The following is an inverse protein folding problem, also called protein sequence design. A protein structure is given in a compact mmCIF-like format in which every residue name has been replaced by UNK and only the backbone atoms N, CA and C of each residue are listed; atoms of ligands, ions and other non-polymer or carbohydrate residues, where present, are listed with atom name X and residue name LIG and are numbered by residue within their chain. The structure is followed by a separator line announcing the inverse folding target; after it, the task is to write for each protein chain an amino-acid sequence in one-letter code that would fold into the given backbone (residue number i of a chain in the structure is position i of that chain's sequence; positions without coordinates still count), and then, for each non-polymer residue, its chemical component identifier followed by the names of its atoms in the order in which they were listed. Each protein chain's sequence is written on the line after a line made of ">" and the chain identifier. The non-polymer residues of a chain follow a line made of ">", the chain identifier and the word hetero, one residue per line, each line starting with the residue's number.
data_IF_345620683847
#
_entry.id   IF_345620683847
#
_cell.length_a   1.000
_cell.length_b   1.000
_cell.length_c   1.000
_cell.angle_alpha   90.00
_cell.angle_beta   90.00
_cell.angle_gamma   90.00
#
_symmetry.space_group_name_H-M   'P 1'
#
loop_
_entity.id
_entity.type
_entity.pdbx_description
1 polymer ?
#
# COMPACT_ATOMS: atom_id res chain seq x y z
N UNK A 1 21.43 -15.28 24.70
CA UNK A 1 20.13 -15.25 23.93
C UNK A 1 19.58 -14.45 23.39
N UNK A 2 18.92 -13.63 24.18
CA UNK A 2 18.29 -12.19 23.42
C UNK A 2 18.84 -11.65 22.82
N UNK A 3 20.50 -10.76 23.22
CA UNK A 3 21.39 -10.30 22.85
C UNK A 3 21.72 -10.63 21.21
N UNK A 4 22.01 -11.89 21.08
CA UNK A 4 22.51 -12.55 20.01
C UNK A 4 21.47 -12.49 18.71
N UNK A 5 20.01 -12.38 19.29
CA UNK A 5 18.80 -12.16 18.55
C UNK A 5 18.74 -10.57 18.18
N UNK A 6 18.77 -10.19 19.10
CA UNK A 6 19.30 -8.19 18.69
C UNK A 6 20.36 -8.16 17.51
N UNK A 7 21.45 -8.44 17.33
CA UNK A 7 22.15 -8.39 16.45
C UNK A 7 21.89 -8.75 15.04
N UNK A 8 21.16 -10.25 15.02
CA UNK A 8 20.28 -11.18 13.99
C UNK A 8 19.28 -10.33 13.18
N UNK A 9 18.65 -9.80 14.22
CA UNK A 9 17.66 -8.48 13.65
C UNK A 9 18.21 -7.57 12.80
N UNK A 10 19.14 -7.07 13.81
CA UNK A 10 19.87 -5.81 13.42
C UNK A 10 20.29 -5.74 11.67
N UNK A 11 21.53 -7.03 11.78
CA UNK A 11 21.80 -7.42 10.29
C UNK A 11 21.11 -7.60 9.07
N UNK A 12 19.67 -8.35 9.76
CA UNK A 12 18.31 -8.40 8.36
C UNK A 12 17.86 -6.91 8.27
N UNK A 13 17.83 -6.30 9.38
CA UNK A 13 17.36 -4.74 9.04
C UNK A 13 18.32 -3.67 7.89
N UNK A 14 19.58 -3.77 8.34
CA UNK A 14 20.43 -3.02 7.72
C UNK A 14 20.74 -3.48 6.60
N UNK A 15 20.66 -4.75 6.01
CA UNK A 15 20.71 -5.38 4.60
C UNK A 15 19.95 -5.13 4.03
N UNK A 16 18.89 -5.16 4.64
CA UNK A 16 17.52 -5.49 3.73
C UNK A 16 17.15 -3.49 3.22
N UNK A 17 17.69 -2.28 3.97
CA UNK A 17 17.82 -1.13 3.70
C UNK A 17 19.12 -0.90 2.77
N UNK A 18 19.92 -1.70 2.66
CA UNK A 18 21.24 -1.85 1.46
C UNK A 18 20.41 -2.08 0.93
N UNK A 19 19.88 -3.39 0.65
CA UNK A 19 19.58 -3.74 -0.87
C UNK A 19 18.74 -2.80 -1.42
N UNK A 20 17.42 -2.66 -0.36
CA UNK A 20 16.33 -1.30 -1.29
C UNK A 20 16.99 -0.05 -1.91
N UNK A 21 18.22 0.55 -0.86
CA UNK A 21 18.77 1.74 -1.62
C UNK A 21 19.14 1.30 -2.74
N UNK A 22 19.75 0.31 -2.56
CA UNK A 22 21.09 0.02 -4.05
C UNK A 22 20.43 -0.61 -4.90
N UNK A 23 18.72 -0.72 -5.18
CA UNK A 23 18.30 -1.38 -5.86
C UNK A 23 18.57 -3.26 -6.11
N UNK A 24 18.91 -3.53 -5.12
CA UNK A 24 19.61 -5.22 -4.90
C UNK A 24 18.40 -6.14 -4.28
N UNK A 25 18.18 -7.19 -4.59
CA UNK A 25 17.21 -8.40 -4.08
C UNK A 25 18.46 -9.17 -4.17
N UNK A 26 19.17 -9.78 -5.11
CA UNK A 26 20.28 -10.88 -4.52
C UNK A 26 21.96 -10.09 -3.67
N UNK A 27 22.00 -10.69 -3.14
CA UNK A 27 23.41 -9.98 -2.20
C UNK A 27 24.74 -10.86 -2.55
N UNK A 28 26.01 -10.19 -2.77
CA UNK A 28 27.09 -11.07 -2.91
C UNK A 28 27.58 -11.22 -1.81
N UNK A 29 29.21 -12.05 -1.99
CA UNK A 29 29.26 -11.93 -0.53
C UNK A 29 30.42 -10.90 0.15
N UNK A 30 30.60 -9.90 -1.00
CA UNK A 30 31.00 -8.70 -0.79
C UNK A 30 30.28 -7.78 0.27
N UNK A 31 28.66 -7.66 -0.32
CA UNK A 31 27.51 -6.93 0.42
C UNK A 31 27.70 -7.69 1.46
N UNK A 32 27.03 -8.91 1.92
CA UNK A 32 26.82 -9.49 2.51
C UNK A 32 28.45 -9.21 3.82
N UNK A 33 28.99 -9.29 3.33
CA UNK A 33 30.83 -9.08 4.63
C UNK A 33 30.36 -7.97 4.68
N UNK A 34 30.01 -6.62 3.86
CA UNK A 34 30.32 -5.65 4.52
C UNK A 34 29.35 -5.16 5.38
N UNK A 35 27.73 -5.79 5.27
CA UNK A 35 26.76 -5.68 5.87
C UNK A 35 26.93 -6.28 7.50
N UNK A 36 27.67 -7.20 7.82
CA UNK A 36 28.34 -8.20 8.48
C UNK A 36 29.07 -7.35 9.52
N UNK A 37 29.64 -6.87 9.36
CA UNK A 37 30.94 -5.64 9.51
C UNK A 37 30.17 -4.46 10.27
N UNK A 38 28.95 -4.45 9.81
CA UNK A 38 28.34 -2.51 9.96
C UNK A 38 27.71 -3.16 10.67
N UNK A 39 26.47 -4.14 10.52
CA UNK A 39 25.53 -4.40 11.61
C UNK A 39 25.24 -4.95 12.66
N UNK A 40 26.22 -6.12 12.48
CA UNK A 40 26.53 -7.36 13.13
C UNK A 40 28.16 -7.66 13.39
N UNK A 41 28.62 -6.91 13.84
CA UNK A 41 30.08 -7.16 13.78
C UNK A 41 30.37 -8.50 15.00
N UNK A 42 29.61 -9.19 15.57
CA UNK A 42 30.16 -9.79 16.76
C UNK A 42 29.18 -10.97 15.93
N UNK A 43 28.48 -11.64 14.84
CA UNK A 43 28.46 -12.53 14.07
C UNK A 43 29.50 -12.85 13.11
N UNK A 44 29.33 -14.81 13.44
CA UNK A 44 30.11 -15.21 11.77
C UNK A 44 28.99 -15.23 10.91
N UNK A 45 29.09 -14.88 10.13
CA UNK A 45 28.52 -14.67 8.66
C UNK A 45 28.15 -16.13 7.91
N UNK A 46 29.27 -17.15 8.32
CA UNK A 46 29.16 -18.58 8.04
C UNK A 46 28.59 -19.73 8.59
N UNK A 47 28.43 -19.21 10.05
CA UNK A 47 27.39 -19.84 11.34
C UNK A 47 26.22 -19.36 11.03
N UNK A 48 25.47 -17.76 10.86
CA UNK A 48 24.81 -17.02 11.01
C UNK A 48 23.90 -17.04 9.85
N UNK A 49 23.89 -16.88 8.52
CA UNK A 49 23.93 -16.84 6.93
C UNK A 49 22.65 -18.27 6.86
N UNK A 50 22.76 -19.39 7.54
CA UNK A 50 22.15 -20.66 6.65
C UNK A 50 21.48 -20.85 8.06
N UNK A 51 21.27 -20.04 9.00
CA UNK A 51 20.20 -20.33 10.70
C UNK A 51 19.07 -19.46 10.31
N UNK A 52 19.33 -18.02 9.51
CA UNK A 52 18.67 -16.93 9.23
C UNK A 52 17.20 -17.26 8.63
N UNK A 53 16.59 -17.44 9.22
CA UNK A 53 14.70 -18.29 8.55
C UNK A 53 14.10 -17.63 7.08
N UNK A 54 14.64 -16.01 7.39
CA UNK A 54 13.97 -15.32 6.37
C UNK A 54 15.12 -14.66 4.78
N UNK A 55 16.07 -15.50 4.96
CA UNK A 55 17.34 -16.20 3.93
C UNK A 55 17.37 -16.74 3.45
N UNK A 56 17.72 -17.40 2.09
CA UNK A 56 18.14 -18.20 1.43
C UNK A 56 19.31 -17.99 0.44
N UNK A 57 19.91 -19.15 0.87
CA UNK A 57 21.32 -18.60 -0.57
C UNK A 57 21.28 -19.47 -1.91
N UNK A 58 21.41 -18.83 -2.53
CA UNK A 58 21.51 -18.97 -4.09
C UNK A 58 23.03 -19.60 -4.40
N UNK A 59 23.08 -20.80 -5.19
CA UNK A 59 24.43 -21.42 -5.88
C UNK A 59 24.69 -22.88 -5.39
N UNK A 60 24.69 -23.42 -6.73
CA UNK A 60 24.73 -25.00 -6.77
C UNK A 60 26.63 -25.47 -6.47
N UNK A 61 27.22 -24.07 -5.88
CA UNK A 61 28.52 -24.21 -6.26
C UNK A 61 29.07 -24.87 -4.49
N UNK A 62 29.84 -26.01 -4.14
CA UNK A 62 30.58 -26.36 -3.00
C UNK A 62 31.65 -25.16 -2.18
N UNK A 63 31.96 -24.05 -3.40
CA UNK A 63 32.70 -22.63 -3.04
C UNK A 63 31.78 -22.02 -2.26
N UNK A 64 32.09 -21.52 -1.00
CA UNK A 64 31.80 -20.43 -0.20
C UNK A 64 32.01 -19.14 -0.62
N UNK A 65 32.77 -18.78 -1.81
CA UNK A 65 33.08 -17.47 -1.81
C UNK A 65 32.26 -17.38 -3.44
N UNK A 66 31.52 -18.12 -3.67
CA UNK A 66 30.34 -18.06 -4.75
C UNK A 66 28.99 -18.25 -4.71
N UNK A 67 28.70 -17.96 -3.07
CA UNK A 67 27.24 -18.27 -2.95
C UNK A 67 26.48 -16.77 -2.89
N UNK A 68 25.73 -16.68 -3.28
CA UNK A 68 24.64 -15.35 -2.95
C UNK A 68 23.97 -15.65 -2.27
N UNK A 69 22.79 -14.43 -1.80
CA UNK A 69 21.78 -14.75 -0.58
C UNK A 69 20.69 -13.80 -1.59
N UNK A 70 19.62 -14.10 -0.92
CA UNK A 70 18.63 -13.43 -0.91
C UNK A 70 17.60 -13.73 0.01
N UNK A 71 16.47 -12.70 0.26
CA UNK A 71 15.08 -12.73 1.19
C UNK A 71 14.21 -13.97 0.58
N UNK A 72 13.52 -14.16 1.45
CA UNK A 72 12.36 -15.56 0.85
C UNK A 72 11.97 -14.76 0.53
N UNK A 73 11.62 -13.72 0.10
CA UNK A 73 10.28 -12.56 -0.89
C UNK A 73 10.54 -11.34 -0.64
N UNK A 74 10.40 -10.67 -1.44
CA UNK A 74 11.10 -9.31 -1.42
C UNK A 74 10.23 -8.42 -0.32
N UNK A 75 8.65 -8.79 -0.48
CA UNK A 75 7.82 -7.86 1.10
C UNK A 75 8.70 -8.30 1.76
N UNK A 76 9.55 -9.39 2.40
CA UNK A 76 10.88 -9.45 3.19
C UNK A 76 11.83 -8.49 3.75
N UNK A 77 12.34 -8.15 2.79
CA UNK A 77 13.25 -7.08 2.67
C UNK A 77 12.79 -6.14 2.82
N UNK A 78 11.40 -5.36 2.24
CA UNK A 78 10.52 -4.39 2.40
C UNK A 78 10.34 -4.10 4.03
N UNK A 79 9.69 -4.88 4.59
CA UNK A 79 9.41 -4.77 5.82
C UNK A 79 10.69 -5.25 6.75
N UNK A 80 11.81 -5.62 6.58
CA UNK A 80 12.77 -5.58 7.80
C UNK A 80 13.87 -4.05 7.36
N UNK A 81 13.70 -3.51 5.81
CA UNK A 81 13.90 -2.01 5.68
C UNK A 81 13.10 -0.79 6.24
N UNK A 82 11.83 -1.31 6.39
CA UNK A 82 10.73 -0.19 6.95
C UNK A 82 11.50 -0.48 8.24
N UNK A 83 11.77 -1.60 8.95
CA UNK A 83 12.05 -1.52 10.43
C UNK A 83 13.57 -0.78 11.08
N UNK A 84 14.17 -1.27 9.95
CA UNK A 84 15.41 -0.01 10.11
C UNK A 84 14.86 1.72 10.07
N UNK A 85 14.14 1.89 9.25
CA UNK A 85 14.06 2.86 8.82
C UNK A 85 13.31 3.66 10.09
N UNK A 86 12.58 2.84 10.49
CA UNK A 86 11.13 3.58 12.08
C UNK A 86 12.99 3.53 12.79
N UNK A 87 13.88 2.85 13.34
CA UNK A 87 14.89 2.85 14.36
C UNK A 87 15.35 4.08 13.92
N UNK A 88 16.24 4.27 13.10
CA UNK A 88 16.80 5.51 12.29
C UNK A 88 15.45 6.93 12.51
N UNK A 89 14.68 6.75 11.77
CA UNK A 89 13.42 7.67 12.17
C UNK A 89 13.41 8.49 13.65
N UNK A 90 13.64 7.39 15.08
CA UNK A 90 13.78 7.70 16.50
C UNK A 90 14.86 7.82 16.51
N UNK A 91 15.87 7.09 16.23
CA UNK A 91 17.05 7.61 16.76
C UNK A 91 17.86 9.21 16.51
N UNK A 92 17.19 10.22 15.48
CA UNK A 92 17.49 11.22 14.85
C UNK A 92 18.96 11.19 14.78
N UNK A 93 19.74 10.10 14.33
CA UNK A 93 20.95 10.15 14.29
C UNK A 93 21.53 10.76 12.34
N UNK A 94 22.28 12.07 12.75
CA UNK A 94 22.15 12.38 11.18
C UNK A 94 23.67 11.86 10.22
N UNK A 95 24.45 11.23 10.37
CA UNK A 95 26.10 11.11 10.18
C UNK A 95 26.44 10.05 9.93
N UNK A 96 25.38 8.11 9.90
CA UNK A 96 25.58 6.85 9.93
C UNK A 96 24.84 6.01 9.52
N UNK A 97 23.55 6.31 9.15
CA UNK A 97 22.48 5.43 8.74
C UNK A 97 22.43 5.03 7.11
N UNK A 98 22.57 5.54 6.21
CA UNK A 98 22.84 5.35 5.15
C UNK A 98 24.27 4.58 4.90
N UNK A 99 23.80 3.36 3.98
CA UNK A 99 24.69 2.21 3.66
C UNK A 99 26.08 3.71 2.86
N UNK A 100 27.31 3.13 2.96
CA UNK A 100 28.65 3.70 2.73
C UNK A 100 28.77 3.60 0.93
N UNK A 101 27.90 4.73 0.51
CA UNK A 101 28.69 4.95 -1.09
C UNK A 101 29.69 5.68 -0.99
N UNK A 102 30.75 5.42 -0.83
CA UNK A 102 31.87 6.30 -1.37
C UNK A 102 31.90 7.21 -0.88
N UNK A 103 33.11 7.93 -0.86
CA UNK A 103 33.95 8.66 0.35
C UNK A 103 33.94 10.01 0.57
N UNK A 104 32.77 10.32 0.38
CA UNK A 104 32.59 11.76 0.89
C UNK A 104 31.50 11.69 2.15
N UNK A 105 32.74 12.77 2.63
CA UNK A 105 32.34 13.64 4.41
C UNK A 105 31.29 14.10 4.77
N UNK A 106 30.33 14.62 3.25
CA UNK A 106 29.21 15.08 3.69
C UNK A 106 28.42 14.25 4.74
N UNK A 107 27.43 15.06 5.61
CA UNK A 107 26.32 14.48 6.54
C UNK A 107 25.05 13.74 5.27
N UNK A 108 25.27 12.50 5.69
CA UNK A 108 23.99 12.40 4.56
C UNK A 108 22.70 12.79 5.48
N UNK A 109 21.53 12.76 4.26
CA UNK A 109 20.41 13.13 4.56
C UNK A 109 19.67 12.75 5.45
N UNK A 110 18.99 13.50 6.44
CA UNK A 110 18.27 13.19 7.23
C UNK A 110 17.12 12.07 7.05
N UNK A 111 16.28 10.80 8.12
CA UNK A 111 15.55 9.60 7.33
C UNK A 111 14.91 10.79 6.93
N UNK A 112 14.27 11.86 7.25
CA UNK A 112 13.20 12.96 7.11
C UNK A 112 13.30 13.03 5.37
N UNK A 113 14.18 14.18 5.33
CA UNK A 113 14.91 14.10 3.75
C UNK A 113 14.87 12.87 2.84
N UNK A 114 15.56 11.70 3.56
CA UNK A 114 15.16 10.91 2.80
C UNK A 114 13.82 10.32 2.12
N UNK A 115 12.76 10.11 3.24
CA UNK A 115 11.71 10.06 2.60
C UNK A 115 11.11 11.13 1.46
N UNK A 116 11.00 12.42 1.87
CA UNK A 116 10.99 13.70 1.45
C UNK A 116 11.40 13.20 -0.45
N UNK A 117 12.64 12.82 -0.16
CA UNK A 117 12.94 12.33 -1.84
C UNK A 117 12.49 10.84 -2.60
N UNK A 118 12.73 10.22 -2.09
CA UNK A 118 12.06 9.29 -2.40
C UNK A 118 10.40 8.49 -2.10
N UNK A 119 9.30 9.32 -1.13
CA UNK A 119 8.50 9.14 -1.38
C UNK A 119 7.32 8.74 -2.85
N UNK A 120 7.50 9.25 -4.01
CA UNK A 120 6.75 9.19 -5.48
C UNK A 120 7.19 7.94 -5.87
N UNK A 121 8.56 6.83 -5.23
CA UNK A 121 9.63 6.40 -6.03
C UNK A 121 8.61 4.62 -6.05
N UNK A 122 8.41 3.94 -6.87
CA UNK A 122 7.34 3.03 -6.99
C UNK A 122 8.52 2.15 -5.65
N UNK A 123 9.08 1.71 -6.16
CA UNK A 123 10.23 0.74 -5.48
C UNK A 123 10.23 0.73 -3.82
N UNK A 124 9.59 1.90 -3.38
CA UNK A 124 9.48 2.16 -1.29
C UNK A 124 8.11 2.25 -1.13
N UNK A 125 6.89 1.52 -2.37
CA UNK A 125 5.74 1.70 -2.15
C UNK A 125 4.96 0.75 -0.48
N UNK A 126 5.83 -0.65 -0.83
CA UNK A 126 5.17 -1.28 0.31
C UNK A 126 6.32 -0.72 1.67
N UNK A 127 7.50 -0.01 1.75
CA UNK A 127 7.94 0.25 2.45
C UNK A 127 7.48 1.35 3.25
N UNK A 128 6.96 2.16 2.59
CA UNK A 128 6.37 3.23 3.45
C UNK A 128 4.83 2.95 3.85
N UNK A 129 4.57 1.55 3.27
CA UNK A 129 3.18 1.46 3.88
C UNK A 129 3.80 0.40 5.38
N UNK A 130 4.76 -0.43 5.34
CA UNK A 130 4.86 -1.10 6.36
C UNK A 130 5.50 0.56 7.61
N UNK A 131 5.91 1.10 6.84
CA UNK A 131 6.88 2.45 7.94
C UNK A 131 5.84 3.05 8.86
N UNK A 132 3.88 3.03 7.89
CA UNK A 132 3.27 3.80 8.35
C UNK A 132 2.61 3.11 9.43
N UNK A 133 2.31 2.04 8.94
CA UNK A 133 2.10 0.80 10.45
C UNK A 133 2.55 0.80 11.79
N UNK A 134 4.06 0.55 11.27
CA UNK A 134 4.84 0.68 12.71
C UNK A 134 4.85 1.68 13.07
N UNK A 135 4.86 3.07 12.33
CA UNK A 135 5.01 4.33 13.42
C UNK A 135 3.80 4.76 14.28
N UNK A 136 2.36 3.82 13.45
CA UNK A 136 1.40 3.71 14.38
C UNK A 136 1.34 3.46 15.34
N UNK A 137 2.01 2.19 15.18
CA UNK A 137 2.21 1.50 16.87
C UNK A 137 3.04 1.77 17.67
N UNK A 138 3.58 3.47 17.20
CA UNK A 138 4.11 4.23 18.18
C UNK A 138 3.72 5.48 18.62
N UNK A 139 2.58 5.49 18.13
CA UNK A 139 1.71 6.62 18.03
C UNK A 139 2.36 8.14 17.50
N UNK A 140 3.15 7.62 16.14
CA UNK A 140 4.04 8.77 15.74
C UNK A 140 3.43 8.85 14.35
N UNK A 141 2.18 8.33 13.70
CA UNK A 141 1.14 8.43 11.99
C UNK A 141 0.99 9.76 12.04
N UNK A 142 0.78 10.56 13.38
CA UNK A 142 0.51 11.86 12.56
C UNK A 142 1.86 13.04 12.32
N UNK A 143 3.43 12.40 12.90
CA UNK A 143 4.26 12.85 12.38
C UNK A 143 4.77 12.13 10.59
N UNK A 144 4.18 11.36 10.67
CA UNK A 144 4.92 10.50 9.34
C UNK A 144 3.70 11.19 8.17
N UNK A 145 2.36 11.60 8.45
CA UNK A 145 1.59 12.01 7.37
C UNK A 145 1.98 13.64 7.10
N UNK A 146 2.08 14.25 8.08
CA UNK A 146 2.81 15.87 8.58
C UNK A 146 4.14 15.89 7.39
N UNK A 147 4.83 14.58 7.18
CA UNK A 147 6.51 14.72 6.68
C UNK A 147 5.69 14.45 5.33
N UNK A 148 4.96 13.38 4.77
CA UNK A 148 4.77 12.96 3.53
C UNK A 148 4.15 14.15 2.61
N UNK A 149 2.86 14.94 3.71
CA UNK A 149 2.34 16.41 3.22
C UNK A 149 3.39 17.45 2.65
N UNK A 150 4.32 17.23 3.35
CA UNK A 150 5.21 18.47 2.94
C UNK A 150 6.05 18.41 1.62
N UNK A 151 6.11 19.26 0.81
CA UNK A 151 7.39 19.07 -0.65
C UNK A 151 8.30 18.06 -0.37
N UNK A 152 8.44 17.43 -1.94
CA UNK A 152 8.10 17.72 -2.98
C UNK A 152 6.74 17.39 -3.36
N UNK A 153 6.15 18.35 -3.94
CA UNK A 153 5.13 18.12 -4.41
C UNK A 153 4.43 17.35 -5.57
N UNK A 154 3.84 16.53 -5.54
CA UNK A 154 3.52 15.95 -6.83
C UNK A 154 2.51 16.82 -7.78
N UNK A 155 2.72 17.32 -9.02
CA UNK A 155 2.48 18.28 -10.06
C UNK A 155 1.08 17.78 -10.33
N UNK A 156 0.81 16.54 -10.27
CA UNK A 156 -0.51 16.35 -10.73
C UNK A 156 -1.45 15.63 -9.80
N UNK A 157 -1.16 15.70 -7.79
CA UNK A 157 -1.37 15.24 -7.14
C UNK A 157 -1.43 13.57 -6.58
N UNK A 158 -1.68 12.86 -7.76
CA UNK A 158 -2.50 11.52 -7.77
C UNK A 158 -1.79 10.74 -7.57
N UNK A 159 -0.33 10.61 -7.54
CA UNK A 159 0.63 9.59 -7.46
C UNK A 159 0.85 10.40 -5.40
N UNK A 160 0.98 11.70 -5.51
CA UNK A 160 0.50 11.71 -3.60
C UNK A 160 -0.82 11.08 -3.19
N UNK A 161 -2.02 11.14 -3.64
CA UNK A 161 -3.13 11.07 -3.68
C UNK A 161 -3.02 9.04 -3.05
N UNK A 162 -2.54 8.72 -3.83
CA UNK A 162 -2.22 6.67 -3.80
C UNK A 162 -0.87 6.33 -2.79
N UNK A 163 0.00 7.31 -2.52
CA UNK A 163 0.73 7.31 -1.43
C UNK A 163 -0.34 7.31 -0.24
N UNK A 164 -0.59 8.16 0.14
CA UNK A 164 -1.48 8.29 1.33
C UNK A 164 -2.84 7.46 1.52
N UNK A 165 -3.57 7.44 0.48
CA UNK A 165 -4.44 5.88 0.73
C UNK A 165 -3.64 4.37 0.70
N UNK A 166 -2.73 4.50 0.31
CA UNK A 166 -2.01 2.83 0.64
C UNK A 166 -1.41 3.21 2.19
N UNK A 167 -0.53 4.23 2.57
CA UNK A 167 -0.14 4.67 3.91
C UNK A 167 -1.71 4.47 4.81
N UNK A 168 -2.41 5.56 4.28
CA UNK A 168 -3.99 4.67 5.52
C UNK A 168 -4.65 4.15 5.99
N UNK A 169 -4.35 3.41 4.64
CA UNK A 169 -4.75 1.73 4.79
C UNK A 169 -4.28 0.56 6.51
N UNK A 170 -2.73 1.46 6.49
CA UNK A 170 -2.13 0.47 7.24
C UNK A 170 -2.25 0.87 8.77
N UNK A 171 -2.94 1.83 8.96
CA UNK A 171 -2.76 2.48 9.92
C UNK A 171 -4.02 2.58 11.10
N UNK A 172 -4.57 2.47 12.07
CA UNK A 172 -5.65 2.25 12.98
C UNK A 172 -6.40 3.70 12.95
N UNK A 173 -7.48 3.75 13.15
CA UNK A 173 -8.63 5.16 13.58
C UNK A 173 -9.03 4.28 14.73
N UNK A 174 -8.24 4.61 16.08
CA UNK A 174 -8.27 3.98 17.35
C UNK A 174 -9.40 5.77 17.52
N UNK A 175 -10.06 5.61 18.44
CA UNK A 175 -11.21 6.74 18.73
C UNK A 175 -10.18 7.38 20.11
N UNK A 176 -9.99 9.04 19.81
CA UNK A 176 -9.74 9.77 20.54
C UNK A 176 -7.95 9.96 20.27
N UNK A 177 -7.07 9.24 19.28
CA UNK A 177 -5.88 9.55 19.19
C UNK A 177 -5.74 10.88 18.20
N UNK A 178 -4.34 10.93 18.96
CA UNK A 178 -4.15 12.55 18.22
C UNK A 178 -4.38 12.57 16.79
N UNK A 179 -3.88 11.58 15.67
CA UNK A 179 -4.21 11.40 14.78
C UNK A 179 -5.51 11.26 14.05
N UNK A 180 -6.84 11.28 14.87
CA UNK A 180 -8.48 10.83 14.12
C UNK A 180 -8.38 12.34 13.43
N UNK A 181 -7.62 13.56 13.83
CA UNK A 181 -8.06 14.77 12.97
C UNK A 181 -7.79 15.35 11.90
N UNK A 182 -5.95 14.74 12.28
CA UNK A 182 -5.53 14.33 10.64
C UNK A 182 -6.35 13.48 9.71
N UNK A 183 -6.65 12.06 10.39
CA UNK A 183 -7.12 11.10 9.41
C UNK A 183 -8.70 12.00 8.80
N UNK A 184 -9.18 12.40 9.25
CA UNK A 184 -10.47 13.40 8.92
C UNK A 184 -10.32 14.12 7.73
N UNK A 185 -9.26 15.05 8.07
CA UNK A 185 -8.79 15.94 7.25
C UNK A 185 -8.51 15.14 5.42
N UNK A 186 -7.37 13.95 5.99
CA UNK A 186 -7.06 13.63 4.60
C UNK A 186 -8.09 12.75 3.80
N UNK A 187 -9.14 12.22 4.63
CA UNK A 187 -9.89 11.69 4.23
C UNK A 187 -10.91 12.05 2.98
N UNK A 188 -11.55 13.84 3.96
CA UNK A 188 -11.95 14.61 3.23
C UNK A 188 -11.65 15.09 1.97
N UNK A 189 -10.09 15.48 1.64
CA UNK A 189 -9.52 15.70 0.65
C UNK A 189 -9.35 14.80 -0.38
N UNK A 190 -9.20 13.27 -0.07
CA UNK A 190 -9.18 12.36 -0.81
C UNK A 190 -10.59 12.06 -1.29
N UNK A 191 -12.01 12.84 -0.78
CA UNK A 191 -13.14 12.31 -1.39
C UNK A 191 -13.43 13.95 -2.28
N UNK A 192 -12.53 15.11 -2.16
CA UNK A 192 -12.17 16.09 -3.44
C UNK A 192 -11.86 15.70 -4.28
N UNK A 193 -10.65 15.14 -4.18
CA UNK A 193 -9.66 14.23 -5.62
C UNK A 193 -10.59 13.50 -6.45
N UNK A 194 -10.92 12.60 -5.46
CA UNK A 194 -11.69 11.64 -6.01
C UNK A 194 -13.05 12.16 -7.12
N UNK A 195 -13.51 13.48 -6.49
CA UNK A 195 -14.51 14.22 -7.07
C UNK A 195 -13.83 14.95 -8.62
N UNK A 196 -12.67 15.44 -8.51
CA UNK A 196 -11.85 16.22 -9.19
C UNK A 196 -11.74 15.35 -9.83
N UNK A 197 -10.83 14.29 -10.20
CA UNK A 197 -10.55 13.04 -11.14
C UNK A 197 -11.62 12.96 -12.20
N UNK A 198 -12.84 12.67 -11.23
CA UNK A 198 -13.92 12.09 -12.71
C UNK A 198 -14.57 13.39 -13.39
N UNK A 199 -13.95 14.70 -12.77
CA UNK A 199 -14.74 15.54 -13.49
C UNK A 199 -14.04 15.75 -14.83
N UNK A 200 -12.59 15.66 -14.64
CA UNK A 200 -11.26 16.04 -15.79
C UNK A 200 -10.88 14.95 -16.52
N UNK A 201 -10.92 13.17 -16.00
CA UNK A 201 -10.87 12.24 -16.35
C UNK A 201 -12.04 11.27 -16.89
N UNK A 202 -12.19 10.42 -18.15
CA UNK A 202 -13.01 9.36 -18.20
C UNK A 202 -13.37 7.87 -17.59
N UNK A 203 -12.16 8.41 -16.09
CA UNK A 203 -12.03 7.45 -15.17
C UNK A 203 -11.54 7.73 -13.80
N UNK A 204 -11.70 7.22 -12.83
CA UNK A 204 -11.29 7.93 -11.23
C UNK A 204 -10.34 6.50 -11.32
N UNK A 205 -9.00 6.53 -11.15
CA UNK A 205 -7.66 5.43 -10.74
C UNK A 205 -7.63 5.45 -9.16
N UNK A 206 -8.02 6.80 -9.11
CA UNK A 206 -7.98 6.27 -7.04
C UNK A 206 -8.87 5.48 -6.73
N UNK A 207 -10.13 5.45 -7.32
CA UNK A 207 -11.70 4.80 -6.98
C UNK A 207 -11.02 3.76 -7.02
N UNK A 208 -10.06 2.55 -8.52
CA UNK A 208 -9.35 1.62 -8.36
C UNK A 208 -8.75 0.85 -7.32
N UNK A 209 -7.87 1.86 -6.67
CA UNK A 209 -7.49 1.00 -5.18
C UNK A 209 -7.87 0.08 -4.17
N UNK A 210 -7.22 -0.75 -4.40
CA UNK A 210 -8.33 -1.37 -3.31
C UNK A 210 -8.00 -1.22 -1.89
N UNK A 211 -7.59 -0.35 -1.39
CA UNK A 211 -6.93 -0.21 -0.48
C UNK A 211 -7.43 1.22 0.26
N UNK A 212 -8.65 2.31 -0.89
CA UNK A 212 -8.98 3.10 -0.41
C UNK A 212 -10.32 3.08 0.53
N UNK A 213 -10.20 3.72 1.83
CA UNK A 213 -11.05 3.73 2.85
C UNK A 213 -12.40 3.29 2.24
N UNK A 214 -13.28 2.38 2.34
CA UNK A 214 -14.98 2.21 1.66
C UNK A 214 -15.64 3.31 2.07
N UNK A 215 -15.47 4.25 3.58
CA UNK A 215 -16.48 5.69 3.82
C UNK A 215 -15.87 5.81 2.48
N UNK A 216 -14.66 6.69 2.54
CA UNK A 216 -14.22 7.57 1.41
C UNK A 216 -15.05 7.39 0.28
N UNK A 217 -14.90 6.38 -0.51
CA UNK A 217 -15.41 6.03 -1.73
C UNK A 217 -16.94 6.29 -1.44
N UNK A 218 -17.64 5.42 -0.60
CA UNK A 218 -18.85 5.58 -0.60
C UNK A 218 -19.18 7.17 -0.16
N UNK A 219 -18.59 8.10 0.23
CA UNK A 219 -19.11 9.35 0.47
C UNK A 219 -18.71 10.03 -0.94
N UNK A 220 -17.32 9.98 -1.68
CA UNK A 220 -17.53 10.54 -2.98
C UNK A 220 -18.76 9.89 -4.02
N UNK A 221 -18.81 8.55 -4.19
CA UNK A 221 -19.94 8.34 -4.78
C UNK A 221 -21.43 9.17 -4.84
N UNK A 222 -21.62 8.96 -3.48
CA UNK A 222 -23.15 9.86 -3.08
C UNK A 222 -23.24 11.06 -3.34
N UNK A 223 -22.09 11.87 -3.55
CA UNK A 223 -21.79 13.06 -4.00
C UNK A 223 -21.06 12.87 -5.65
N UNK A 224 -21.73 11.90 -6.23
CA UNK A 224 -21.17 12.05 -7.49
C UNK A 224 -22.43 12.43 -8.57
N UNK A 225 -22.32 13.07 -9.59
CA UNK A 225 -23.00 13.51 -10.88
C UNK A 225 -23.68 12.32 -11.65
N UNK A 226 -24.33 12.01 -12.55
CA UNK A 226 -24.78 10.88 -13.26
C UNK A 226 -23.65 10.48 -13.98
N UNK A 227 -23.29 11.83 -14.63
CA UNK A 227 -22.00 11.54 -15.64
C UNK A 227 -21.03 10.60 -14.41
N UNK A 228 -20.76 11.18 -13.26
CA UNK A 228 -19.56 10.53 -12.37
C UNK A 228 -19.82 9.34 -11.75
N UNK A 229 -21.32 9.02 -11.52
CA UNK A 229 -21.54 7.75 -11.19
C UNK A 229 -20.81 6.45 -12.11
N UNK A 230 -20.84 6.94 -13.61
CA UNK A 230 -20.44 6.26 -14.89
C UNK A 230 -19.22 5.73 -14.70
N UNK A 231 -18.26 6.89 -14.22
CA UNK A 231 -16.78 6.98 -13.84
C UNK A 231 -16.02 5.69 -13.36
N UNK A 232 -17.11 6.22 -11.72
CA UNK A 232 -16.74 5.44 -10.58
C UNK A 232 -17.10 3.76 -10.60
N UNK A 233 -18.27 3.36 -11.56
CA UNK A 233 -18.85 2.17 -11.68
C UNK A 233 -17.84 1.47 -12.57
N UNK A 234 -17.33 2.57 -13.71
CA UNK A 234 -16.57 1.39 -14.54
C UNK A 234 -14.81 1.56 -13.68
N UNK A 235 -14.51 2.78 -12.66
CA UNK A 235 -13.24 2.04 -11.85
C UNK A 235 -13.62 0.79 -11.23
N UNK A 236 -14.83 0.60 -10.48
CA UNK A 236 -15.10 -0.60 -9.86
C UNK A 236 -14.73 -1.83 -10.33
N UNK A 237 -15.16 -2.20 -12.08
CA UNK A 237 -15.00 -2.86 -12.08
C UNK A 237 -14.06 -3.69 -12.70
N UNK A 238 -12.80 -2.94 -12.41
CA UNK A 238 -11.22 -3.32 -12.43
C UNK A 238 -10.80 -3.75 -11.03
N UNK A 239 -12.25 -3.47 -10.00
CA UNK A 239 -11.37 -4.08 -8.39
C UNK A 239 -12.53 -5.42 -8.27
N UNK A 240 -11.52 -6.45 -7.36
CA UNK A 240 -11.78 -8.13 -7.51
C UNK A 240 -12.96 -7.88 -6.19
N UNK A 241 -12.79 -7.29 -5.27
CA UNK A 241 -14.26 -6.86 -4.27
C UNK A 241 -14.37 -5.37 -4.30
N UNK A 242 -15.80 -5.14 -3.83
CA UNK A 242 -16.07 -4.49 -3.59
C UNK A 242 -16.46 -3.83 -1.99
N UNK A 243 -16.54 -3.41 -1.07
CA UNK A 243 -16.88 -3.10 0.33
C UNK A 243 -18.63 -3.31 0.43
N UNK A 244 -18.96 -3.86 1.10
CA UNK A 244 -20.16 -3.79 1.61
C UNK A 244 -21.20 -2.39 1.17
N UNK A 245 -20.55 -1.12 2.25
CA UNK A 245 -21.38 0.24 1.74
C UNK A 245 -21.40 0.44 0.51
N UNK A 246 -20.51 0.36 -0.22
CA UNK A 246 -19.82 0.14 -1.81
C UNK A 246 -21.15 -0.84 -2.59
N UNK A 247 -21.26 -1.63 -2.18
CA UNK A 247 -22.49 -2.71 -2.99
C UNK A 247 -24.14 -2.08 -2.49
N UNK A 248 -24.32 -1.60 -1.40
CA UNK A 248 -25.58 -0.89 -0.80
C UNK A 248 -26.03 0.16 -1.72
N UNK A 249 -24.82 0.74 -1.91
CA UNK A 249 -24.50 2.26 -2.67
C UNK A 249 -25.33 2.01 -3.83
N UNK A 250 -24.70 1.08 -4.80
CA UNK A 250 -24.36 0.67 -6.10
C UNK A 250 -25.92 0.27 -6.31
N UNK A 251 -26.14 -0.58 -5.87
CA UNK A 251 -27.80 -1.63 -5.83
C UNK A 251 -28.87 -0.41 -5.66
N UNK A 252 -28.71 1.03 -4.62
CA UNK A 252 -29.65 1.85 -4.84
C UNK A 252 -29.70 2.85 -6.07
N UNK A 253 -28.68 2.29 -6.62
CA UNK A 253 -28.87 2.94 -8.53
C UNK A 253 -29.44 2.07 -9.40
N UNK A 254 -30.22 1.27 -9.04
CA UNK A 254 -30.62 -0.08 -9.86
C UNK A 254 -32.35 0.66 -9.63
N UNK A 255 -32.05 1.63 -10.17
CA UNK A 255 -33.59 2.31 -10.79
C UNK A 255 -33.95 1.94 -12.21
N UNK A 256 -35.71 1.99 -12.46
CA UNK A 256 -36.01 1.68 -13.55
C UNK A 256 -35.46 2.63 -14.49
N UNK A 257 -34.92 4.00 -14.46
CA UNK A 257 -34.89 5.00 -15.45
C UNK A 257 -33.37 5.13 -15.11
N UNK A 258 -32.00 4.18 -14.83
CA UNK A 258 -31.33 4.45 -15.06
C UNK A 258 -30.58 4.36 -16.39
N UNK A 259 -29.49 4.76 -16.83
CA UNK A 259 -28.58 4.39 -17.88
C UNK A 259 -28.67 2.58 -18.13
N UNK A 260 -28.51 2.40 -18.97
CA UNK A 260 -28.87 0.82 -19.51
C UNK A 260 -27.68 0.30 -18.93
N UNK A 261 -26.33 1.06 -19.43
CA UNK A 261 -25.07 0.51 -19.46
C UNK A 261 -24.78 0.78 -18.29
N UNK A 262 -24.84 1.39 -17.03
CA UNK A 262 -24.61 1.91 -16.02
C UNK A 262 -25.05 0.08 -15.18
N UNK A 263 -26.75 0.30 -15.03
CA UNK A 263 -27.33 -0.87 -14.41
C UNK A 263 -26.46 -2.43 -14.78
N UNK A 264 -26.12 -2.26 -16.13
CA UNK A 264 -25.36 -3.72 -16.47
C UNK A 264 -24.15 -4.08 -15.83
N UNK A 265 -23.23 -2.91 -15.48
CA UNK A 265 -21.94 -2.66 -15.00
C UNK A 265 -22.40 -3.12 -13.22
N UNK A 266 -23.62 -2.68 -12.76
CA UNK A 266 -23.61 -2.79 -11.84
C UNK A 266 -23.77 -4.01 -10.83
N UNK A 267 -24.70 -4.70 -11.99
CA UNK A 267 -25.16 -6.02 -11.56
C UNK A 267 -23.83 -7.06 -11.99
N UNK A 268 -22.68 -6.76 -12.96
CA UNK A 268 -21.79 -7.25 -13.48
C UNK A 268 -21.06 -7.26 -12.12
N UNK A 269 -20.65 -6.23 -11.24
CA UNK A 269 -20.30 -6.01 -10.06
C UNK A 269 -20.50 -6.63 -8.90
N UNK A 270 -21.98 -6.78 -8.44
CA UNK A 270 -22.58 -7.12 -7.63
C UNK A 270 -22.59 -9.10 -7.68
N UNK A 271 -22.45 -9.55 -8.64
CA UNK A 271 -22.78 -10.86 -9.37
C UNK A 271 -21.08 -11.49 -8.59
N UNK A 272 -20.29 -10.46 -8.53
CA UNK A 272 -19.11 -10.67 -8.39
C UNK A 272 -18.83 -10.73 -6.64
N UNK A 273 -20.06 -10.41 -5.81
CA UNK A 273 -20.10 -10.65 -4.60
C UNK A 273 -20.87 -11.73 -4.14
N UNK A 274 -20.10 -12.49 -3.15
CA UNK A 274 -20.58 -14.14 -2.65
C UNK A 274 -21.89 -13.67 -1.59
N UNK A 275 -21.89 -12.37 -0.88
CA UNK A 275 -22.50 -12.49 0.11
C UNK A 275 -23.43 -10.52 -0.46
N UNK A 276 -24.38 -11.20 -1.13
CA UNK A 276 -25.80 -10.19 -0.71
C UNK A 276 -26.88 -10.26 0.70
N UNK A 277 -26.94 -9.34 0.65
CA UNK A 277 -28.71 -8.92 1.36
C UNK A 277 -29.51 -9.51 0.75
N UNK A 278 -30.46 -9.61 1.45
CA UNK A 278 -32.33 -9.91 0.66
C UNK A 278 -32.68 -8.81 0.25
N UNK A 279 -32.22 -7.50 0.66
CA UNK A 279 -32.78 -6.22 0.13
C UNK A 279 -31.46 -6.12 -1.29
N UNK A 280 -30.85 -6.29 -1.55
CA UNK A 280 -29.82 -6.49 -2.70
C UNK A 280 -30.45 -7.18 -3.29
N UNK A 281 -30.61 -8.74 -2.94
CA UNK A 281 -30.91 -9.83 -4.09
C UNK A 281 -32.32 -9.79 -4.82
N UNK A 282 -33.33 -8.60 -4.23
CA UNK A 282 -34.46 -8.12 -4.37
C UNK A 282 -34.82 -7.45 -5.09
N UNK A 283 -33.37 -5.95 -5.33
CA UNK A 283 -32.59 -5.00 -6.44
C UNK A 283 -32.07 -6.18 -7.65
N UNK A 284 -31.04 -6.82 -7.30
CA UNK A 284 -30.77 -7.64 -8.49
C UNK A 284 -31.79 -8.45 -9.40
N UNK A 285 -32.40 -9.27 -8.56
CA UNK A 285 -34.29 -10.22 -8.83
C UNK A 285 -34.67 -9.44 -10.07
N UNK A 286 -35.32 -8.11 -9.69
CA UNK A 286 -35.79 -6.93 -10.70
C UNK A 286 -35.55 -7.16 -11.83
N UNK A 287 -34.25 -7.11 -12.44
CA UNK A 287 -33.47 -7.30 -13.29
C UNK A 287 -33.48 -8.71 -14.28
N UNK A 288 -34.12 -9.77 -13.73
CA UNK A 288 -34.71 -10.71 -14.48
C UNK A 288 -35.93 -10.52 -15.16
N UNK A 289 -36.61 -9.35 -14.98
CA UNK A 289 -38.05 -9.09 -15.74
C UNK A 289 -37.31 -7.70 -16.88
N UNK A 290 -36.25 -7.56 -17.17
CA UNK A 290 -36.04 -6.15 -18.03
C UNK A 290 -35.70 -7.14 -19.44
N UNK A 291 -36.69 -5.79 -20.10
CA UNK A 291 -36.58 -6.06 -21.87
C UNK A 291 -35.56 -6.64 -22.21
N UNK A 292 -34.15 -5.97 -21.83
CA UNK A 292 -32.70 -6.41 -22.05
C UNK A 292 -32.04 -7.56 -21.87
N UNK A 293 -31.59 -8.34 -22.76
CA UNK A 293 -31.28 -9.80 -23.09
C UNK A 293 -30.07 -9.97 -21.87
N UNK A 294 -29.21 -8.85 -22.08
CA UNK A 294 -27.88 -8.39 -21.67
C UNK A 294 -28.30 -8.17 -19.86
N UNK A 295 -29.27 -7.07 -19.70
CA UNK A 295 -29.66 -7.27 -18.24
C UNK A 295 -29.48 -8.33 -17.23
N UNK A 296 -30.80 -9.17 -17.78
CA UNK A 296 -31.57 -10.39 -17.58
C UNK A 296 -30.10 -11.28 -17.46
N UNK A 297 -29.52 -11.36 -18.46
CA UNK A 297 -27.89 -12.18 -18.34
C UNK A 297 -27.26 -11.97 -16.93
N UNK A 298 -26.55 -11.10 -17.13
CA UNK A 298 -25.95 -10.34 -15.59
C UNK A 298 -26.87 -10.79 -14.14
N UNK A 299 -28.11 -10.27 -14.16
CA UNK A 299 -28.98 -10.89 -13.16
C UNK A 299 -29.19 -11.80 -12.64
N UNK A 300 -29.15 -13.11 -13.58
CA UNK A 300 -28.78 -14.32 -13.53
C UNK A 300 -27.38 -14.66 -13.07
N UNK A 301 -26.82 -14.08 -13.43
CA UNK A 301 -25.24 -14.70 -13.31
C UNK A 301 -25.06 -13.81 -11.47
N UNK A 302 -25.68 -13.15 -11.38
CA UNK A 302 -25.02 -12.24 -10.04
C UNK A 302 -25.98 -12.97 -8.73
N UNK A 303 -26.99 -13.82 -9.15
CA UNK A 303 -27.79 -14.64 -8.12
C UNK A 303 -27.50 -16.19 -8.27
N UNK A 304 -26.45 -16.46 -9.17
CA UNK A 304 -26.06 -17.81 -9.18
C UNK A 304 -24.58 -17.92 -8.91
N UNK A 305 -23.87 -16.98 -8.26
CA UNK A 305 -22.13 -16.67 -8.26
C UNK A 305 -22.52 -16.79 -6.68
#
# INVERSE_FOLDING_TARGET
>A
MEELAEHEISFLEGLAFTGLHNDVVEFDQNLLNEAFERFAPPLLSDITLPRLSFLRTSGLSSEISNQSCHFLHLTYQEYFAARYFVRQWKASLPNTWLPASGDTQDAGPTPIEYLRKHKYIARYDILWRFLAGLLDADGKAKEFFDVIGKEPVDLLGLTHQRLVIHCLSEVQALPQSSFTPVRTRLEDDLVEWLLFECKCRNESSLAREMELPPLVLCRAMQSATDDGRGKFVKALTKRHSVPTCVADLLASWLEPHAPRELIRRILAILGRHSFLSDELLTRVAAGLNDSDWRIRREAVQALTS
#
